data_IF_278850062054
#
_entry.id   IF_278850062054
#
_cell.length_a   1.000
_cell.length_b   1.000
_cell.length_c   1.000
_cell.angle_alpha   90.00
_cell.angle_beta   90.00
_cell.angle_gamma   90.00
#
_symmetry.space_group_name_H-M   'P 1'
#
loop_
_entity.id
_entity.type
_entity.pdbx_description
1 polymer ?
2 non-polymer ?
3 non-polymer ?
4 water ?
#
# COMPACT_ATOMS: atom_id res chain seq x y z
N UNK A 13 -6.60 -6.47 24.70
CA UNK A 13 -6.81 -7.83 24.23
C UNK A 13 -6.47 -7.96 22.75
N UNK A 14 -7.25 -8.76 22.03
CA UNK A 14 -7.02 -8.95 20.61
C UNK A 14 -7.35 -7.68 19.83
N UNK A 15 -6.78 -7.59 18.63
CA UNK A 15 -7.03 -6.45 17.75
C UNK A 15 -8.52 -6.37 17.41
N UNK A 16 -9.04 -5.15 17.40
CA UNK A 16 -10.41 -4.87 16.97
C UNK A 16 -10.33 -4.20 15.59
N UNK A 17 -10.85 -4.82 14.54
CA UNK A 17 -10.74 -4.22 13.19
C UNK A 17 -11.54 -2.94 13.09
N UNK A 18 -10.94 -1.88 12.55
CA UNK A 18 -11.70 -0.64 12.28
C UNK A 18 -12.82 -0.89 11.29
N UNK A 19 -13.81 -0.01 11.22
CA UNK A 19 -14.88 -0.17 10.23
C UNK A 19 -14.33 -0.13 8.80
N UNK A 20 -15.10 -0.70 7.89
CA UNK A 20 -14.67 -0.81 6.49
C UNK A 20 -14.84 0.51 5.77
N UNK A 21 -13.86 0.84 4.93
CA UNK A 21 -13.91 2.02 4.10
C UNK A 21 -14.83 1.78 2.90
N UNK A 22 -15.25 2.85 2.20
CA UNK A 22 -16.20 2.66 1.10
C UNK A 22 -15.59 1.88 -0.07
N UNK A 23 -16.40 1.01 -0.65
CA UNK A 23 -16.06 0.30 -1.88
C UNK A 23 -16.98 0.81 -2.97
N UNK A 24 -16.41 1.09 -4.14
CA UNK A 24 -17.17 1.56 -5.29
C UNK A 24 -16.99 0.60 -6.46
N UNK A 25 -18.10 0.23 -7.10
CA UNK A 25 -18.10 -0.67 -8.25
C UNK A 25 -18.73 0.06 -9.43
N UNK A 26 -17.99 0.97 -10.07
CA UNK A 26 -18.58 1.78 -11.13
C UNK A 26 -18.95 0.95 -12.35
N UNK A 27 -19.97 1.41 -13.07
CA UNK A 27 -20.29 0.83 -14.36
C UNK A 27 -19.30 1.34 -15.40
N UNK A 28 -19.45 0.88 -16.63
CA UNK A 28 -18.55 1.33 -17.69
C UNK A 28 -18.71 2.81 -17.98
N UNK A 29 -19.93 3.34 -17.80
CA UNK A 29 -20.15 4.77 -18.01
C UNK A 29 -19.41 5.61 -16.97
N UNK A 30 -19.48 5.20 -15.69
CA UNK A 30 -18.82 5.93 -14.62
C UNK A 30 -17.32 5.69 -14.59
N UNK A 31 -16.84 4.65 -15.26
CA UNK A 31 -15.42 4.28 -15.25
C UNK A 31 -14.64 4.97 -16.35
N UNK A 32 -15.28 5.84 -17.14
CA UNK A 32 -14.61 6.45 -18.28
C UNK A 32 -13.43 7.32 -17.84
N UNK A 33 -13.68 8.30 -16.97
CA UNK A 33 -12.66 9.25 -16.54
C UNK A 33 -12.38 9.08 -15.06
N UNK A 34 -11.16 8.71 -14.66
CA UNK A 34 -10.88 8.56 -13.22
C UNK A 34 -11.05 9.85 -12.43
N UNK A 35 -10.58 10.97 -12.98
CA UNK A 35 -10.63 12.22 -12.24
C UNK A 35 -12.07 12.66 -11.99
N UNK A 36 -12.93 12.57 -13.01
CA UNK A 36 -14.33 12.93 -12.82
C UNK A 36 -15.01 12.00 -11.83
N UNK A 37 -14.73 10.70 -11.92
CA UNK A 37 -15.31 9.75 -10.98
C UNK A 37 -14.88 10.06 -9.56
N UNK A 38 -13.57 10.26 -9.35
CA UNK A 38 -13.06 10.57 -8.01
C UNK A 38 -13.67 11.87 -7.49
N UNK A 39 -13.93 12.83 -8.37
CA UNK A 39 -14.59 14.05 -7.95
C UNK A 39 -16.02 13.83 -7.48
N UNK A 40 -16.71 12.84 -8.05
CA UNK A 40 -18.09 12.58 -7.68
C UNK A 40 -18.21 11.86 -6.34
N UNK A 41 -17.30 10.92 -6.07
CA UNK A 41 -17.33 10.18 -4.80
C UNK A 41 -16.66 10.94 -3.67
N UNK A 42 -16.08 12.11 -3.96
CA UNK A 42 -15.35 12.88 -2.96
C UNK A 42 -16.13 13.18 -1.69
N UNK A 43 -17.38 13.66 -1.75
CA UNK A 43 -18.07 14.00 -0.49
C UNK A 43 -18.21 12.84 0.48
N UNK A 44 -18.18 11.60 0.00
CA UNK A 44 -18.14 10.44 0.89
C UNK A 44 -16.70 10.05 1.24
N UNK A 45 -15.91 9.68 0.23
CA UNK A 45 -14.59 9.12 0.47
C UNK A 45 -13.67 10.07 1.23
N UNK A 46 -13.87 11.39 1.08
CA UNK A 46 -13.04 12.33 1.81
C UNK A 46 -13.29 12.26 3.31
N UNK A 47 -14.46 11.75 3.73
CA UNK A 47 -14.76 11.57 5.13
C UNK A 47 -14.08 10.33 5.71
N UNK A 48 -13.84 9.31 4.90
CA UNK A 48 -13.07 8.15 5.34
C UNK A 48 -11.59 8.23 4.99
N UNK A 49 -11.17 9.14 4.12
CA UNK A 49 -9.78 9.34 3.80
C UNK A 49 -9.19 8.36 2.81
N UNK A 50 -9.80 7.17 2.66
CA UNK A 50 -9.38 6.19 1.67
C UNK A 50 -10.65 5.51 1.16
N UNK A 51 -10.57 4.98 -0.06
CA UNK A 51 -11.69 4.24 -0.62
C UNK A 51 -11.16 3.23 -1.61
N UNK A 52 -11.98 2.24 -1.90
CA UNK A 52 -11.63 1.16 -2.81
C UNK A 52 -12.50 1.25 -4.06
N UNK A 53 -11.90 0.99 -5.22
CA UNK A 53 -12.59 1.04 -6.50
C UNK A 53 -12.35 -0.28 -7.23
N UNK A 54 -13.42 -1.03 -7.48
CA UNK A 54 -13.33 -2.25 -8.26
C UNK A 54 -13.72 -1.95 -9.70
N UNK A 55 -12.82 -2.10 -10.66
CA UNK A 55 -13.18 -1.87 -12.06
C UNK A 55 -14.14 -2.94 -12.56
N UNK A 56 -14.85 -2.68 -13.66
CA UNK A 56 -15.75 -3.70 -14.22
C UNK A 56 -15.01 -4.99 -14.52
N UNK A 57 -15.74 -6.11 -14.41
CA UNK A 57 -15.11 -7.43 -14.46
C UNK A 57 -14.36 -7.67 -15.76
N UNK A 58 -14.75 -6.99 -16.84
CA UNK A 58 -14.12 -7.18 -18.14
C UNK A 58 -12.92 -6.27 -18.35
N UNK A 59 -12.53 -5.48 -17.35
CA UNK A 59 -11.32 -4.68 -17.42
C UNK A 59 -10.20 -5.49 -16.76
N UNK A 60 -9.26 -5.98 -17.56
CA UNK A 60 -8.23 -6.90 -17.09
C UNK A 60 -6.91 -6.59 -17.79
N UNK A 61 -6.20 -5.57 -17.31
CA UNK A 61 -4.92 -5.22 -17.94
C UNK A 61 -3.91 -6.33 -17.77
N UNK A 62 -3.12 -6.63 -18.81
CA UNK A 62 -2.04 -7.60 -18.68
C UNK A 62 -0.88 -7.02 -17.89
N UNK A 63 -0.06 -7.91 -17.35
CA UNK A 63 1.11 -7.50 -16.59
C UNK A 63 2.27 -7.27 -17.54
N UNK A 64 2.75 -6.03 -17.61
CA UNK A 64 3.70 -5.61 -18.63
C UNK A 64 5.16 -5.59 -18.18
N UNK A 65 5.43 -5.91 -16.91
CA UNK A 65 6.82 -5.89 -16.47
C UNK A 65 7.62 -6.98 -17.17
N UNK A 66 8.94 -6.78 -17.24
CA UNK A 66 9.83 -7.78 -17.79
C UNK A 66 10.32 -8.64 -16.62
N UNK A 67 9.86 -9.89 -16.58
CA UNK A 67 10.03 -10.70 -15.39
C UNK A 67 11.43 -11.29 -15.31
N UNK A 68 11.97 -11.75 -16.43
CA UNK A 68 13.30 -12.35 -16.43
C UNK A 68 14.38 -11.34 -16.09
N UNK A 69 14.15 -10.07 -16.38
CA UNK A 69 15.11 -9.01 -16.08
C UNK A 69 14.83 -8.33 -14.74
N UNK A 70 13.82 -8.76 -14.00
CA UNK A 70 13.41 -8.07 -12.78
C UNK A 70 14.26 -8.56 -11.62
N UNK A 71 15.04 -7.66 -11.03
CA UNK A 71 15.94 -7.95 -9.94
C UNK A 71 15.91 -6.79 -8.97
N UNK A 72 15.83 -7.08 -7.68
CA UNK A 72 15.73 -6.02 -6.68
C UNK A 72 16.32 -6.51 -5.37
N UNK A 73 16.75 -5.55 -4.56
CA UNK A 73 17.20 -5.85 -3.20
C UNK A 73 16.22 -5.23 -2.21
N UNK A 74 15.38 -6.02 -1.55
CA UNK A 74 14.41 -5.46 -0.62
C UNK A 74 15.07 -5.01 0.67
N UNK A 75 14.35 -4.18 1.41
CA UNK A 75 14.82 -3.66 2.69
C UNK A 75 14.29 -4.51 3.84
N UNK A 76 15.12 -4.67 4.86
CA UNK A 76 14.77 -5.51 6.01
C UNK A 76 13.87 -4.74 6.95
N UNK A 77 12.78 -5.37 7.39
CA UNK A 77 11.85 -4.78 8.36
C UNK A 77 11.76 -5.69 9.58
N UNK A 78 12.02 -5.12 10.75
CA UNK A 78 11.80 -5.80 12.02
C UNK A 78 10.54 -5.21 12.65
N UNK A 79 9.55 -6.07 12.89
CA UNK A 79 8.22 -5.56 13.24
C UNK A 79 8.21 -4.87 14.60
N UNK A 80 8.99 -5.37 15.55
CA UNK A 80 8.98 -4.88 16.93
C UNK A 80 10.04 -3.80 17.20
N UNK A 81 10.75 -3.33 16.16
CA UNK A 81 11.91 -2.46 16.36
C UNK A 81 11.62 -1.30 17.31
N UNK A 82 10.45 -0.66 17.18
CA UNK A 82 10.12 0.42 18.10
C UNK A 82 9.92 -0.08 19.52
N UNK A 83 9.39 -1.29 19.67
CA UNK A 83 9.23 -1.86 21.01
C UNK A 83 10.58 -2.22 21.63
N UNK A 84 11.57 -2.54 20.80
CA UNK A 84 12.89 -2.92 21.30
C UNK A 84 13.61 -1.77 22.00
N UNK A 85 13.15 -0.53 21.85
CA UNK A 85 13.77 0.60 22.52
C UNK A 85 13.44 0.58 24.00
N UNK A 95 24.28 -2.82 14.21
CA UNK A 95 23.48 -2.84 13.00
C UNK A 95 23.81 -3.99 12.07
N UNK A 96 24.32 -5.07 12.66
CA UNK A 96 24.70 -6.27 11.92
C UNK A 96 23.61 -7.33 11.87
N UNK A 97 22.41 -7.02 12.41
CA UNK A 97 21.40 -8.04 12.63
C UNK A 97 21.05 -8.78 11.35
N UNK A 98 20.64 -8.05 10.31
CA UNK A 98 20.07 -8.66 9.11
C UNK A 98 21.04 -8.54 7.94
N UNK A 99 21.18 -9.64 7.21
CA UNK A 99 22.01 -9.71 6.01
C UNK A 99 21.11 -9.57 4.79
N UNK A 100 21.41 -8.59 3.95
CA UNK A 100 20.51 -8.19 2.86
C UNK A 100 20.89 -8.93 1.59
N UNK A 101 19.89 -9.31 0.81
CA UNK A 101 20.02 -10.24 -0.30
C UNK A 101 19.26 -9.72 -1.51
N UNK A 102 19.77 -10.06 -2.70
CA UNK A 102 19.09 -9.72 -3.95
C UNK A 102 18.20 -10.88 -4.41
N UNK A 103 17.05 -10.54 -4.97
CA UNK A 103 16.08 -11.51 -5.44
C UNK A 103 15.71 -11.25 -6.90
N UNK A 104 15.12 -12.26 -7.53
CA UNK A 104 14.30 -12.07 -8.69
C UNK A 104 12.84 -12.10 -8.24
N UNK A 105 11.91 -11.89 -9.18
CA UNK A 105 10.50 -11.99 -8.84
C UNK A 105 10.15 -13.40 -8.40
N UNK A 106 10.70 -14.41 -9.09
CA UNK A 106 10.38 -15.79 -8.76
C UNK A 106 11.01 -16.18 -7.42
N UNK A 107 12.28 -15.85 -7.22
CA UNK A 107 12.95 -16.26 -5.99
C UNK A 107 12.39 -15.54 -4.77
N UNK A 108 11.94 -14.30 -4.94
CA UNK A 108 11.28 -13.61 -3.82
C UNK A 108 9.95 -14.29 -3.49
N UNK A 109 9.19 -14.67 -4.51
CA UNK A 109 7.91 -15.32 -4.28
C UNK A 109 8.06 -16.66 -3.58
N UNK A 110 9.08 -17.42 -3.95
CA UNK A 110 9.32 -18.70 -3.27
C UNK A 110 9.68 -18.47 -1.81
N UNK A 111 10.54 -17.49 -1.53
CA UNK A 111 10.85 -17.13 -0.15
C UNK A 111 9.61 -16.62 0.57
N UNK A 112 8.83 -15.75 -0.07
CA UNK A 112 7.66 -15.18 0.56
C UNK A 112 6.63 -16.25 0.92
N UNK A 113 6.32 -17.13 -0.04
CA UNK A 113 5.33 -18.17 0.21
C UNK A 113 5.80 -19.15 1.27
N UNK A 114 7.08 -19.47 1.27
CA UNK A 114 7.61 -20.40 2.27
C UNK A 114 7.56 -19.79 3.67
N UNK A 115 7.78 -18.48 3.78
CA UNK A 115 7.71 -17.83 5.08
C UNK A 115 6.30 -17.91 5.66
N UNK A 116 5.31 -17.56 4.85
CA UNK A 116 3.94 -17.50 5.36
C UNK A 116 3.43 -18.89 5.72
N UNK A 117 3.65 -19.88 4.84
CA UNK A 117 3.16 -21.23 5.11
C UNK A 117 3.88 -21.86 6.30
N UNK A 118 5.17 -21.58 6.47
CA UNK A 118 5.89 -22.08 7.64
C UNK A 118 5.43 -21.36 8.91
N UNK A 119 5.17 -20.05 8.82
CA UNK A 119 4.78 -19.31 10.01
C UNK A 119 3.42 -19.77 10.53
N UNK A 120 2.43 -19.89 9.64
CA UNK A 120 1.09 -20.28 10.04
C UNK A 120 0.83 -21.78 9.94
N UNK A 121 1.78 -22.55 9.41
CA UNK A 121 1.67 -24.00 9.31
C UNK A 121 0.41 -24.42 8.54
N UNK A 122 0.27 -23.88 7.33
CA UNK A 122 -0.87 -24.13 6.47
C UNK A 122 -0.62 -23.43 5.13
N UNK A 123 -1.27 -23.88 4.05
CA UNK A 123 -1.06 -23.26 2.74
C UNK A 123 -1.37 -21.76 2.79
N UNK A 124 -0.62 -21.01 1.98
CA UNK A 124 -0.65 -19.54 2.08
C UNK A 124 -2.04 -19.01 1.75
N UNK A 125 -2.73 -19.63 0.80
CA UNK A 125 -4.05 -19.15 0.41
C UNK A 125 -5.14 -19.57 1.39
N UNK A 126 -4.82 -20.40 2.37
CA UNK A 126 -5.78 -20.81 3.40
C UNK A 126 -5.69 -19.98 4.67
N UNK A 127 -4.76 -19.03 4.76
CA UNK A 127 -4.67 -18.22 5.98
C UNK A 127 -5.70 -17.11 5.90
N UNK A 128 -6.60 -17.01 6.88
CA UNK A 128 -7.61 -15.95 6.84
C UNK A 128 -6.99 -14.57 7.02
N UNK A 129 -7.57 -13.58 6.33
CA UNK A 129 -7.04 -12.23 6.40
C UNK A 129 -7.15 -11.65 7.80
N UNK A 130 -8.20 -12.02 8.53
CA UNK A 130 -8.34 -11.55 9.91
C UNK A 130 -7.25 -12.13 10.81
N UNK A 131 -6.75 -13.33 10.48
CA UNK A 131 -5.71 -13.94 11.30
C UNK A 131 -4.35 -13.28 11.08
N UNK A 132 -4.00 -12.98 9.83
CA UNK A 132 -2.77 -12.25 9.56
C UNK A 132 -2.83 -10.88 10.21
N UNK A 133 -4.00 -10.23 10.18
CA UNK A 133 -4.15 -8.91 10.77
C UNK A 133 -3.89 -8.94 12.27
N UNK A 134 -4.58 -9.84 12.99
CA UNK A 134 -4.39 -9.92 14.44
C UNK A 134 -2.95 -10.28 14.79
N UNK A 135 -2.33 -11.16 14.01
CA UNK A 135 -0.97 -11.58 14.34
C UNK A 135 0.04 -10.47 14.05
N UNK A 136 -0.18 -9.71 12.97
CA UNK A 136 0.73 -8.61 12.64
C UNK A 136 0.84 -7.61 13.79
N UNK A 137 -0.31 -7.19 14.33
CA UNK A 137 -0.28 -6.17 15.38
C UNK A 137 0.17 -6.74 16.72
N UNK A 138 -0.04 -8.04 16.95
CA UNK A 138 0.58 -8.66 18.12
C UNK A 138 2.10 -8.69 17.99
N UNK A 139 2.60 -8.99 16.79
CA UNK A 139 4.04 -9.04 16.58
C UNK A 139 4.68 -7.66 16.67
N UNK A 140 3.96 -6.62 16.23
CA UNK A 140 4.49 -5.27 16.28
C UNK A 140 4.84 -4.87 17.71
N UNK A 141 3.97 -5.23 18.67
CA UNK A 141 4.16 -4.87 20.06
C UNK A 141 4.83 -5.95 20.89
N UNK A 142 5.21 -7.08 20.29
CA UNK A 142 5.76 -8.20 21.04
C UNK A 142 7.27 -8.03 21.20
N UNK A 143 7.73 -7.98 22.46
CA UNK A 143 9.16 -8.02 22.73
C UNK A 143 9.66 -9.44 22.95
N UNK A 144 8.77 -10.43 23.08
CA UNK A 144 9.19 -11.81 23.28
C UNK A 144 9.60 -12.48 21.96
N UNK A 145 8.97 -12.11 20.86
CA UNK A 145 9.23 -12.71 19.56
C UNK A 145 9.74 -11.64 18.60
N UNK A 146 10.72 -12.00 17.79
CA UNK A 146 11.33 -11.10 16.82
C UNK A 146 11.13 -11.68 15.42
N UNK A 147 10.32 -10.99 14.62
CA UNK A 147 9.98 -11.45 13.27
C UNK A 147 10.57 -10.46 12.26
N UNK A 148 11.34 -10.98 11.31
CA UNK A 148 12.00 -10.19 10.29
C UNK A 148 11.38 -10.54 8.94
N UNK A 149 10.97 -9.52 8.18
CA UNK A 149 10.46 -9.69 6.84
C UNK A 149 11.19 -8.74 5.91
N UNK A 150 10.85 -8.80 4.62
CA UNK A 150 11.52 -8.03 3.58
C UNK A 150 10.48 -7.36 2.70
N UNK A 151 10.74 -6.11 2.33
CA UNK A 151 9.76 -5.24 1.72
C UNK A 151 10.35 -4.67 0.44
N UNK A 152 9.82 -5.10 -0.71
CA UNK A 152 10.19 -4.47 -1.97
C UNK A 152 9.64 -3.06 -2.00
N UNK A 153 10.52 -2.08 -2.17
CA UNK A 153 10.17 -0.72 -1.76
C UNK A 153 10.64 0.29 -2.78
N UNK A 154 9.72 1.18 -3.18
CA UNK A 154 10.04 2.37 -3.97
C UNK A 154 10.96 2.01 -5.12
N UNK A 155 10.57 0.98 -5.85
CA UNK A 155 11.26 0.58 -7.08
C UNK A 155 10.68 1.41 -8.21
N UNK A 156 11.52 2.21 -8.85
CA UNK A 156 11.05 3.10 -9.90
C UNK A 156 10.58 2.30 -11.10
N UNK A 157 9.44 2.70 -11.66
CA UNK A 157 8.94 2.06 -12.87
C UNK A 157 9.82 2.31 -14.08
N UNK A 158 10.77 3.24 -14.00
CA UNK A 158 11.59 3.56 -15.16
C UNK A 158 12.57 2.44 -15.50
N UNK A 159 13.10 1.75 -14.49
CA UNK A 159 14.12 0.73 -14.75
C UNK A 159 13.53 -0.51 -15.42
N UNK A 160 12.51 -1.11 -14.81
CA UNK A 160 11.93 -2.36 -15.29
C UNK A 160 10.68 -2.16 -16.14
N UNK A 161 10.25 -0.93 -16.34
CA UNK A 161 8.97 -0.68 -16.95
C UNK A 161 7.82 -0.78 -15.96
N UNK A 162 6.70 -0.17 -16.33
CA UNK A 162 5.52 -0.21 -15.48
C UNK A 162 4.87 -1.58 -15.51
N UNK A 163 4.05 -1.86 -14.49
CA UNK A 163 3.22 -3.04 -14.51
C UNK A 163 2.13 -3.01 -15.56
N UNK A 164 1.71 -1.76 -16.00
CA UNK A 164 0.78 -1.50 -17.08
C UNK A 164 1.52 -1.42 -18.42
N UNK A 165 0.89 -1.86 -19.51
CA UNK A 165 1.49 -1.62 -20.83
C UNK A 165 1.56 -0.13 -21.13
N UNK A 166 2.70 0.30 -21.65
CA UNK A 166 2.91 1.69 -22.00
C UNK A 166 3.29 1.76 -23.48
N UNK A 167 2.99 2.91 -24.08
CA UNK A 167 3.28 3.16 -25.48
C UNK A 167 4.70 3.66 -25.71
N UNK A 168 5.51 3.73 -24.65
CA UNK A 168 6.87 4.27 -24.74
C UNK A 168 7.71 3.59 -25.80
N UNK A 169 7.32 2.40 -26.23
CA UNK A 169 8.00 1.73 -27.33
C UNK A 169 9.14 0.82 -26.92
N UNK A 170 9.22 0.45 -25.65
CA UNK A 170 10.31 -0.38 -25.16
C UNK A 170 10.00 -1.87 -25.22
N UNK A 171 8.78 -2.26 -25.60
CA UNK A 171 8.41 -3.67 -25.73
C UNK A 171 6.96 -3.79 -26.17
N UNK A 172 6.62 -4.99 -26.67
CA UNK A 172 5.26 -5.52 -26.74
C UNK A 172 4.23 -4.58 -27.35
N UNK A 173 3.20 -4.25 -26.57
CA UNK A 173 1.97 -3.60 -27.04
C UNK A 173 1.27 -4.47 -28.07
N UNK A 174 0.73 -5.61 -27.63
CA UNK A 174 -0.17 -6.38 -28.46
C UNK A 174 -1.43 -5.57 -28.77
N UNK A 175 -2.14 -5.90 -29.86
CA UNK A 175 -3.41 -5.21 -30.13
C UNK A 175 -4.39 -5.25 -28.97
N UNK A 176 -4.50 -6.39 -28.28
CA UNK A 176 -5.36 -6.47 -27.11
C UNK A 176 -4.87 -5.60 -25.96
N UNK A 177 -3.58 -5.25 -25.95
CA UNK A 177 -3.00 -4.44 -24.90
C UNK A 177 -3.25 -2.95 -25.07
N UNK A 178 -3.60 -2.49 -26.27
CA UNK A 178 -3.54 -1.06 -26.56
C UNK A 178 -4.54 -0.27 -25.72
N UNK A 179 -5.75 -0.80 -25.53
CA UNK A 179 -6.76 -0.07 -24.76
C UNK A 179 -6.31 0.17 -23.33
N UNK A 180 -5.52 -0.74 -22.76
CA UNK A 180 -5.03 -0.52 -21.41
C UNK A 180 -3.86 0.46 -21.38
N UNK A 181 -3.05 0.50 -22.43
CA UNK A 181 -1.97 1.48 -22.48
C UNK A 181 -2.53 2.90 -22.61
N UNK A 182 -3.69 3.05 -23.23
CA UNK A 182 -4.33 4.35 -23.42
C UNK A 182 -5.37 4.66 -22.36
N UNK A 183 -5.61 3.76 -21.41
CA UNK A 183 -6.65 3.97 -20.41
C UNK A 183 -6.26 5.07 -19.44
N UNK A 184 -7.24 5.88 -19.04
CA UNK A 184 -6.98 6.87 -18.01
C UNK A 184 -6.72 6.27 -16.64
N UNK A 185 -7.11 5.03 -16.42
CA UNK A 185 -6.82 4.32 -15.19
C UNK A 185 -5.46 3.65 -15.20
N UNK A 186 -4.79 3.61 -16.35
CA UNK A 186 -3.37 3.31 -16.37
C UNK A 186 -2.65 4.36 -15.55
N UNK A 187 -1.86 3.92 -14.56
CA UNK A 187 -1.26 4.87 -13.63
C UNK A 187 -0.20 5.75 -14.29
N UNK A 188 0.34 5.33 -15.43
CA UNK A 188 1.26 6.19 -16.18
C UNK A 188 0.54 7.37 -16.82
N UNK A 189 -0.77 7.28 -17.00
CA UNK A 189 -1.57 8.34 -17.63
C UNK A 189 -2.23 9.28 -16.64
N UNK A 190 -1.97 9.13 -15.34
CA UNK A 190 -2.51 10.06 -14.35
C UNK A 190 -1.74 11.38 -14.39
N UNK A 191 -2.45 12.52 -14.36
CA UNK A 191 -1.73 13.81 -14.38
C UNK A 191 -0.88 13.99 -13.13
N UNK A 192 0.42 14.25 -13.33
CA UNK A 192 1.35 14.45 -12.23
C UNK A 192 1.69 15.91 -11.96
N UNK A 193 1.19 16.85 -12.76
CA UNK A 193 1.70 18.22 -12.75
C UNK A 193 0.77 19.14 -11.96
N UNK A 194 1.35 19.83 -10.98
CA UNK A 194 0.63 20.82 -10.18
C UNK A 194 0.84 22.21 -10.77
N UNK A 195 -0.21 23.02 -10.72
CA UNK A 195 -0.13 24.38 -11.23
C UNK A 195 0.69 25.26 -10.28
N UNK A 196 1.70 25.93 -10.83
CA UNK A 196 2.50 26.88 -10.07
C UNK A 196 3.07 27.93 -11.02
N UNK A 197 3.35 29.11 -10.48
CA UNK A 197 3.92 30.19 -11.26
C UNK A 197 5.42 29.95 -11.47
N UNK A 209 8.24 12.11 -11.23
CA UNK A 209 6.79 11.99 -11.11
C UNK A 209 6.28 10.78 -11.89
N UNK A 210 6.82 9.62 -11.56
CA UNK A 210 6.50 8.37 -12.27
C UNK A 210 5.97 7.38 -11.25
N UNK A 211 5.25 6.35 -11.70
CA UNK A 211 4.75 5.35 -10.76
C UNK A 211 5.87 4.57 -10.10
N UNK A 212 5.59 4.08 -8.90
CA UNK A 212 6.54 3.27 -8.15
C UNK A 212 5.97 1.87 -7.95
N UNK A 213 6.86 0.89 -7.80
CA UNK A 213 6.48 -0.51 -7.70
C UNK A 213 6.81 -1.05 -6.31
N UNK A 214 5.95 -1.97 -5.83
CA UNK A 214 6.11 -2.57 -4.51
C UNK A 214 5.89 -4.07 -4.62
N UNK A 215 6.90 -4.84 -4.25
CA UNK A 215 6.78 -6.30 -4.18
C UNK A 215 6.59 -6.65 -2.71
N UNK A 216 5.40 -7.08 -2.35
CA UNK A 216 5.05 -7.31 -0.98
C UNK A 216 5.21 -8.75 -0.55
N UNK A 217 5.28 -8.93 0.77
CA UNK A 217 5.17 -10.23 1.41
C UNK A 217 4.47 -10.03 2.74
N UNK A 218 3.93 -11.12 3.27
CA UNK A 218 3.52 -11.18 4.66
C UNK A 218 4.83 -11.10 5.44
N UNK A 219 4.99 -10.26 6.47
CA UNK A 219 4.11 -9.22 7.01
C UNK A 219 4.38 -7.78 6.52
N UNK A 220 5.24 -7.61 5.51
CA UNK A 220 5.85 -6.32 5.19
C UNK A 220 4.83 -5.18 5.13
N UNK A 221 5.23 -4.02 5.65
CA UNK A 221 4.28 -2.98 6.00
C UNK A 221 4.80 -1.59 5.65
N UNK A 222 3.86 -0.65 5.58
CA UNK A 222 4.15 0.77 5.49
C UNK A 222 3.45 1.47 6.65
N UNK A 223 4.16 2.36 7.31
CA UNK A 223 3.65 3.00 8.52
C UNK A 223 2.82 4.25 8.18
N UNK A 224 2.37 4.95 9.22
CA UNK A 224 1.49 6.10 9.01
C UNK A 224 2.22 7.25 8.35
N UNK A 225 1.66 7.74 7.24
CA UNK A 225 2.27 8.85 6.51
C UNK A 225 1.20 9.54 5.67
N UNK A 226 1.54 10.75 5.22
CA UNK A 226 0.80 11.45 4.18
C UNK A 226 1.74 11.65 3.02
N UNK A 227 1.17 11.87 1.83
CA UNK A 227 1.97 12.11 0.64
C UNK A 227 2.54 13.52 0.64
N UNK A 228 3.62 13.70 -0.10
CA UNK A 228 4.24 15.01 -0.22
C UNK A 228 3.27 15.99 -0.87
N UNK A 229 3.30 17.24 -0.40
CA UNK A 229 2.42 18.31 -0.87
C UNK A 229 0.94 17.97 -0.66
N UNK A 230 0.64 17.08 0.29
CA UNK A 230 -0.72 16.62 0.57
C UNK A 230 -1.39 16.08 -0.70
N UNK A 231 -0.61 15.46 -1.56
CA UNK A 231 -1.13 15.00 -2.84
C UNK A 231 -2.09 13.82 -2.67
N UNK A 232 -2.96 13.65 -3.66
CA UNK A 232 -3.67 12.40 -3.84
C UNK A 232 -2.70 11.29 -4.16
N UNK A 233 -3.09 10.05 -3.88
CA UNK A 233 -2.36 8.90 -4.36
C UNK A 233 -3.35 7.82 -4.78
N UNK A 234 -3.02 7.12 -5.84
CA UNK A 234 -3.81 6.01 -6.34
C UNK A 234 -2.91 4.78 -6.39
N UNK A 235 -3.48 3.62 -6.07
CA UNK A 235 -2.70 2.42 -5.86
C UNK A 235 -3.41 1.24 -6.52
N UNK A 236 -2.69 0.50 -7.35
CA UNK A 236 -3.24 -0.64 -8.06
C UNK A 236 -2.49 -1.89 -7.66
N UNK A 237 -3.24 -2.95 -7.36
CA UNK A 237 -2.65 -4.25 -7.04
C UNK A 237 -2.77 -5.12 -8.29
N UNK A 238 -1.63 -5.39 -8.93
CA UNK A 238 -1.65 -6.13 -10.19
C UNK A 238 -2.01 -7.60 -9.95
N UNK A 239 -1.34 -8.25 -9.01
CA UNK A 239 -1.59 -9.67 -8.75
C UNK A 239 -1.13 -9.99 -7.33
N UNK A 240 -1.54 -11.15 -6.85
CA UNK A 240 -1.08 -11.68 -5.58
C UNK A 240 -2.10 -11.55 -4.46
N UNK A 241 -1.61 -11.83 -3.25
CA UNK A 241 -2.43 -11.83 -2.05
C UNK A 241 -2.77 -10.40 -1.64
N UNK A 242 -3.80 -10.21 -0.82
CA UNK A 242 -4.32 -8.86 -0.58
C UNK A 242 -3.35 -7.96 0.17
N UNK A 243 -3.62 -6.65 0.05
CA UNK A 243 -2.93 -5.61 0.81
C UNK A 243 -3.94 -4.98 1.75
N UNK A 244 -3.64 -5.00 3.05
CA UNK A 244 -4.55 -4.47 4.06
C UNK A 244 -4.23 -3.01 4.32
N UNK A 245 -5.26 -2.17 4.34
CA UNK A 245 -5.12 -0.71 4.45
C UNK A 245 -5.82 -0.20 5.70
N UNK A 246 -5.24 0.83 6.32
CA UNK A 246 -5.92 1.63 7.31
C UNK A 246 -5.77 3.09 6.91
N UNK A 247 -6.79 3.89 7.17
CA UNK A 247 -6.76 5.27 6.74
C UNK A 247 -7.57 6.16 7.65
N UNK A 248 -7.21 7.44 7.63
CA UNK A 248 -7.83 8.44 8.50
C UNK A 248 -8.22 9.62 7.63
N UNK A 249 -9.38 10.23 7.84
CA UNK A 249 -9.76 11.39 7.04
C UNK A 249 -8.89 12.58 7.35
N UNK A 250 -8.81 13.50 6.38
CA UNK A 250 -7.92 14.64 6.52
C UNK A 250 -8.31 15.56 7.67
N UNK A 251 -9.61 15.64 7.98
CA UNK A 251 -10.01 16.54 9.05
C UNK A 251 -9.52 16.08 10.43
N UNK A 252 -9.15 14.81 10.55
CA UNK A 252 -8.60 14.25 11.78
C UNK A 252 -7.07 14.26 11.80
N UNK A 253 -6.42 14.84 10.77
CA UNK A 253 -4.98 14.76 10.64
C UNK A 253 -4.27 15.32 11.88
N UNK A 254 -4.70 16.49 12.36
CA UNK A 254 -4.06 17.10 13.52
C UNK A 254 -4.27 16.26 14.76
N UNK A 255 -5.44 15.62 14.89
CA UNK A 255 -5.69 14.74 16.03
C UNK A 255 -4.73 13.55 16.01
N UNK A 256 -4.51 12.94 14.84
CA UNK A 256 -3.57 11.83 14.74
C UNK A 256 -2.16 12.28 15.13
N UNK A 257 -1.73 13.42 14.61
CA UNK A 257 -0.38 13.90 14.91
C UNK A 257 -0.20 14.20 16.40
N UNK A 258 -1.26 14.66 17.07
CA UNK A 258 -1.15 14.92 18.50
C UNK A 258 -1.06 13.63 19.30
N UNK A 259 -1.87 12.63 18.95
CA UNK A 259 -1.78 11.33 19.60
C UNK A 259 -0.41 10.69 19.30
N UNK A 260 0.07 10.86 18.07
CA UNK A 260 1.37 10.30 17.71
C UNK A 260 2.48 10.91 18.56
N UNK A 261 2.58 12.24 18.57
CA UNK A 261 3.61 12.91 19.36
C UNK A 261 3.45 12.66 20.85
N UNK A 262 2.24 12.35 21.30
CA UNK A 262 2.04 12.05 22.72
C UNK A 262 2.62 10.69 23.08
N UNK A 263 2.33 9.68 22.28
CA UNK A 263 2.73 8.30 22.56
C UNK A 263 4.01 7.87 21.86
N UNK A 264 4.61 8.74 21.03
CA UNK A 264 5.84 8.36 20.37
C UNK A 264 7.02 8.46 21.34
N UNK A 265 8.07 7.67 21.12
CA UNK A 265 9.27 7.78 21.98
C UNK A 265 9.83 9.19 21.97
N UNK A 266 10.40 9.58 23.11
CA UNK A 266 10.82 10.97 23.31
C UNK A 266 11.90 11.38 22.33
N UNK A 267 12.82 10.47 22.02
CA UNK A 267 13.94 10.81 21.14
C UNK A 267 13.46 11.24 19.76
N UNK A 268 12.33 10.69 19.31
CA UNK A 268 11.77 11.02 18.00
C UNK A 268 10.70 12.09 18.06
N UNK A 269 10.43 12.65 19.25
CA UNK A 269 9.34 13.61 19.40
C UNK A 269 9.61 14.89 18.62
N UNK A 270 10.82 15.42 18.71
CA UNK A 270 11.17 16.70 18.11
C UNK A 270 11.58 16.58 16.65
N UNK A 271 11.57 15.37 16.09
CA UNK A 271 11.98 15.21 14.71
C UNK A 271 10.95 15.82 13.76
N UNK A 272 11.39 16.42 12.65
CA UNK A 272 10.44 16.89 11.65
C UNK A 272 9.59 15.75 11.09
N UNK A 273 8.41 16.11 10.58
CA UNK A 273 7.45 15.11 10.18
C UNK A 273 7.94 14.25 9.01
N UNK A 274 8.76 14.82 8.12
CA UNK A 274 9.29 14.04 7.02
C UNK A 274 10.16 12.90 7.51
N UNK A 275 10.98 13.16 8.54
CA UNK A 275 11.77 12.10 9.16
C UNK A 275 10.94 11.28 10.14
N UNK A 276 9.99 11.91 10.82
CA UNK A 276 9.21 11.20 11.83
C UNK A 276 8.37 10.09 11.19
N UNK A 277 7.72 10.38 10.07
CA UNK A 277 6.80 9.40 9.49
C UNK A 277 7.49 8.19 8.90
N UNK A 278 8.83 8.16 8.87
CA UNK A 278 9.53 6.92 8.55
C UNK A 278 9.29 5.87 9.63
N UNK A 279 9.39 6.25 10.91
CA UNK A 279 9.30 5.31 12.02
C UNK A 279 7.94 5.26 12.70
N UNK A 280 6.92 5.99 12.22
CA UNK A 280 5.72 6.14 13.02
C UNK A 280 4.79 4.98 12.70
N UNK A 281 4.67 4.07 13.65
CA UNK A 281 3.85 2.87 13.51
C UNK A 281 3.04 2.78 14.78
N UNK A 282 1.72 2.75 14.64
CA UNK A 282 0.82 2.81 15.78
C UNK A 282 -0.36 1.89 15.52
N UNK A 283 -0.72 1.13 16.54
CA UNK A 283 -1.89 0.26 16.44
C UNK A 283 -3.12 1.12 16.18
N UNK A 284 -3.88 0.86 15.13
CA UNK A 284 -5.11 1.63 14.88
C UNK A 284 -6.06 1.69 16.07
N UNK A 285 -6.11 0.66 16.90
CA UNK A 285 -6.97 0.71 18.07
C UNK A 285 -6.52 1.78 19.05
N UNK A 286 -5.23 2.09 19.09
CA UNK A 286 -4.73 3.14 19.96
C UNK A 286 -5.22 4.51 19.48
N UNK A 287 -5.19 4.74 18.16
CA UNK A 287 -5.79 5.95 17.62
C UNK A 287 -7.28 6.01 17.88
N UNK A 288 -7.98 4.89 17.67
CA UNK A 288 -9.42 4.85 17.84
C UNK A 288 -9.83 5.10 19.30
N UNK A 289 -9.02 4.64 20.26
CA UNK A 289 -9.32 4.86 21.66
C UNK A 289 -9.18 6.32 22.05
N UNK A 290 -8.43 7.10 21.28
CA UNK A 290 -8.30 8.53 21.51
C UNK A 290 -9.29 9.36 20.70
N UNK A 291 -10.20 8.71 19.98
CA UNK A 291 -11.24 9.41 19.26
C UNK A 291 -10.96 9.66 17.79
N UNK A 292 -9.82 9.21 17.28
CA UNK A 292 -9.49 9.42 15.87
C UNK A 292 -10.24 8.40 15.03
N UNK A 293 -11.02 8.83 14.03
CA UNK A 293 -11.67 7.86 13.14
C UNK A 293 -10.65 7.13 12.28
N UNK A 294 -10.78 5.82 12.18
CA UNK A 294 -9.92 4.99 11.36
C UNK A 294 -10.78 4.04 10.55
N UNK A 295 -10.45 3.87 9.28
CA UNK A 295 -11.16 2.97 8.39
C UNK A 295 -10.16 1.98 7.79
N UNK A 296 -10.67 0.80 7.42
CA UNK A 296 -9.85 -0.30 6.96
C UNK A 296 -10.43 -0.84 5.65
N UNK A 297 -9.63 -1.71 5.02
CA UNK A 297 -10.08 -2.48 3.87
C UNK A 297 -8.99 -3.45 3.47
N UNK A 298 -9.39 -4.45 2.69
CA UNK A 298 -8.49 -5.40 2.07
C UNK A 298 -8.53 -5.14 0.57
N UNK A 299 -7.38 -4.75 0.01
CA UNK A 299 -7.28 -4.52 -1.42
C UNK A 299 -6.84 -5.83 -2.08
N UNK A 300 -7.71 -6.40 -2.90
CA UNK A 300 -7.41 -7.65 -3.57
C UNK A 300 -6.86 -7.36 -4.96
N UNK A 301 -6.49 -8.42 -5.67
CA UNK A 301 -5.88 -8.25 -6.99
C UNK A 301 -6.87 -7.63 -7.96
N UNK A 302 -6.42 -6.62 -8.70
CA UNK A 302 -7.25 -5.93 -9.65
C UNK A 302 -8.05 -4.77 -9.08
N UNK A 303 -7.78 -4.34 -7.85
CA UNK A 303 -8.54 -3.28 -7.21
C UNK A 303 -7.66 -2.06 -6.98
N UNK A 304 -8.29 -0.88 -7.10
CA UNK A 304 -7.65 0.40 -6.85
C UNK A 304 -7.96 0.88 -5.43
N UNK A 305 -6.98 1.54 -4.81
CA UNK A 305 -7.20 2.28 -3.57
C UNK A 305 -6.74 3.72 -3.78
N UNK A 306 -7.62 4.67 -3.49
CA UNK A 306 -7.32 6.09 -3.61
C UNK A 306 -7.21 6.68 -2.21
N UNK A 307 -6.11 7.40 -1.96
CA UNK A 307 -5.95 8.18 -0.74
C UNK A 307 -6.12 9.65 -1.06
N UNK A 308 -6.90 10.33 -0.24
CA UNK A 308 -7.28 11.73 -0.42
C UNK A 308 -6.25 12.67 0.21
N UNK A 309 -6.26 13.95 -0.18
CA UNK A 309 -5.25 14.89 0.33
C UNK A 309 -5.19 14.91 1.86
N UNK A 310 -3.97 14.77 2.38
CA UNK A 310 -3.69 14.81 3.81
C UNK A 310 -4.43 13.71 4.58
N UNK A 311 -4.69 12.58 3.93
CA UNK A 311 -5.30 11.44 4.61
C UNK A 311 -4.18 10.51 5.05
N UNK A 312 -3.99 10.39 6.37
CA UNK A 312 -2.98 9.49 6.89
C UNK A 312 -3.38 8.06 6.61
N UNK A 313 -2.41 7.24 6.18
CA UNK A 313 -2.71 5.86 5.86
C UNK A 313 -1.52 4.99 6.20
N UNK A 314 -1.81 3.72 6.44
CA UNK A 314 -0.80 2.71 6.75
C UNK A 314 -1.37 1.35 6.36
N UNK A 315 -0.56 0.31 6.55
CA UNK A 315 -1.03 -1.02 6.24
C UNK A 315 0.11 -2.02 6.12
N UNK A 316 -0.26 -3.22 5.65
CA UNK A 316 0.66 -4.33 5.50
C UNK A 316 0.12 -5.27 4.44
N UNK A 317 1.00 -6.12 3.92
CA UNK A 317 0.61 -7.08 2.90
C UNK A 317 0.25 -8.42 3.53
N UNK A 318 -0.78 -9.07 2.97
CA UNK A 318 -1.16 -10.41 3.42
C UNK A 318 -0.22 -11.48 2.91
N UNK A 319 0.50 -11.21 1.82
CA UNK A 319 1.38 -12.20 1.25
C UNK A 319 2.08 -11.66 0.03
N UNK A 320 2.59 -12.57 -0.79
CA UNK A 320 3.28 -12.20 -2.01
C UNK A 320 2.32 -11.47 -2.96
N UNK A 321 2.69 -10.27 -3.38
CA UNK A 321 1.85 -9.52 -4.32
C UNK A 321 2.72 -8.48 -5.02
N UNK A 322 2.11 -7.76 -5.96
CA UNK A 322 2.79 -6.76 -6.76
C UNK A 322 1.86 -5.56 -6.91
N UNK A 323 2.32 -4.38 -6.51
CA UNK A 323 1.49 -3.19 -6.49
C UNK A 323 2.20 -2.04 -7.19
N UNK A 324 1.41 -1.10 -7.69
CA UNK A 324 1.91 0.09 -8.38
C UNK A 324 1.15 1.31 -7.88
N UNK A 325 1.89 2.41 -7.66
CA UNK A 325 1.31 3.60 -7.04
C UNK A 325 1.93 4.85 -7.65
N UNK A 326 1.15 5.92 -7.69
CA UNK A 326 1.62 7.22 -8.17
C UNK A 326 0.84 8.31 -7.43
N UNK A 327 1.50 9.45 -7.22
CA UNK A 327 0.83 10.64 -6.69
C UNK A 327 0.34 11.47 -7.87
N UNK A 328 -0.90 11.95 -7.78
CA UNK A 328 -1.49 12.72 -8.87
C UNK A 328 -2.14 13.98 -8.33
N UNK A 329 -2.35 14.92 -9.25
CA UNK A 329 -2.94 16.21 -8.96
C UNK A 329 -4.30 16.32 -9.63
N UNK A 330 -5.22 17.03 -8.96
CA UNK A 330 -6.55 17.27 -9.52
C UNK A 330 -6.74 18.76 -9.79
X LIG B 1 3.85 -0.44 -0.06
X LIG B 1 2.68 0.07 -0.48
X LIG B 1 2.36 1.50 -0.17
X LIG B 1 1.05 1.87 0.07
X LIG B 1 0.78 3.21 0.34
X LIG B 1 1.75 4.14 0.39
X LIG B 1 3.04 3.78 0.15
X LIG B 1 4.12 4.86 0.21
X LIG B 1 3.60 6.18 -0.14
X LIG B 1 3.56 6.39 -1.58
X LIG B 1 4.90 7.02 -2.05
X LIG B 1 5.28 6.97 -3.34
X LIG B 1 4.46 6.30 -4.36
X LIG B 1 3.49 7.28 -5.02
X LIG B 1 6.57 7.56 -3.72
X LIG B 1 6.39 9.04 -4.12
X LIG B 1 7.35 9.88 -3.40
X LIG B 1 6.67 11.09 -2.95
X LIG B 1 8.44 10.23 -4.28
X LIG B 1 5.59 7.56 -1.25
X LIG B 1 3.36 2.46 -0.13
X LIG B 1 1.88 -0.62 -1.11
X LIG C 1 1.28 6.42 0.48
#
# INVERSE_FOLDING_TARGET
HNMAGVGPGGYAAEFVPPPECPVFEPSWEEFTDPLSFIGRIRPLAEKTGICKIRPPKDWQPPFACEVKSFRFTPRVQRLNELEAMTRVRPREAFGFEQAVREYTLQSFGEMADNFKSDYFNMPVHMVPTELVEKEFWRLVSSIEEDVIVEYGADISSKDFGSGFPVKDGRRKILPEEEEYALSGWNLNNMPVLEQSVLAHINVDISGMKVPWLYVGMCFSSFCWHIEDHWSYSINYLHWGEPKTWYGVPSHAAEQLEEVMRELAPELFESQPDLLHQLVTIMNPNVLMEHGVPVYRTNQCAGEFVVTFPRAYHSGFNQGYNFAEAVNFCT
LQT N01 C02 C03 C04 C05 N06 C07 C08 N09 C10 C11 N12 C13 C14 C15 C16 N17 C18 C19 O20 C21 O22
MN MN
#
